data_IF_671136926650
#
_entry.id   IF_671136926650
#
_cell.length_a   1.000
_cell.length_b   1.000
_cell.length_c   1.000
_cell.angle_alpha   90.00
_cell.angle_beta   90.00
_cell.angle_gamma   90.00
#
_symmetry.space_group_name_H-M   'P 1'
#
loop_
_entity.id
_entity.type
_entity.pdbx_description
1 polymer ?
#
# COMPACT_ATOMS: atom_id res chain seq x y z
N UNK A 1 -16.32 -20.79 -16.54
CA UNK A 1 -15.74 -19.32 -16.91
C UNK A 1 -14.74 -19.66 -17.62
N UNK A 2 -14.31 -18.78 -18.82
CA UNK A 2 -12.88 -19.10 -19.72
C UNK A 2 -12.20 -17.91 -18.67
N UNK A 3 -10.87 -18.64 -18.13
CA UNK A 3 -9.62 -17.67 -17.46
C UNK A 3 -9.19 -17.14 -18.79
N UNK A 4 -9.28 -15.88 -19.29
CA UNK A 4 -8.50 -15.04 -19.77
C UNK A 4 -7.09 -14.33 -19.39
N UNK A 5 -6.58 -14.92 -20.08
CA UNK A 5 -4.74 -14.27 -19.69
C UNK A 5 -4.40 -13.14 -20.42
N UNK A 6 -4.91 -12.10 -19.53
CA UNK A 6 -4.91 -10.67 -20.03
C UNK A 6 -3.20 -10.75 -20.61
N UNK A 7 -2.91 -9.37 -21.53
CA UNK A 7 -1.80 -9.50 -22.18
C UNK A 7 -1.01 -8.52 -20.82
N UNK A 8 0.64 -9.01 -21.02
CA UNK A 8 1.47 -8.66 -20.25
C UNK A 8 1.93 -6.71 -20.32
N UNK A 9 0.98 -5.89 -19.96
CA UNK A 9 1.22 -4.68 -20.01
C UNK A 9 1.94 -4.57 -18.56
N UNK A 10 3.29 -3.95 -18.18
CA UNK A 10 4.07 -4.08 -17.20
C UNK A 10 2.89 -2.45 -16.18
N UNK A 11 2.16 -3.20 -15.41
CA UNK A 11 1.39 -2.46 -14.54
C UNK A 11 2.45 -1.77 -13.51
N UNK A 12 2.32 -1.15 -12.64
CA UNK A 12 3.01 -0.63 -11.57
C UNK A 12 2.72 -1.51 -10.62
N UNK A 13 3.25 -2.26 -9.69
CA UNK A 13 2.80 -3.67 -9.47
C UNK A 13 2.70 -3.45 -8.10
N UNK A 14 2.38 -2.06 -7.81
CA UNK A 14 1.84 -2.28 -6.02
C UNK A 14 -0.02 -2.52 -6.21
N UNK A 15 -0.79 -1.99 -7.24
CA UNK A 15 -1.77 -2.22 -6.49
C UNK A 15 -2.43 -3.18 -7.61
N UNK A 16 -1.81 -4.35 -7.73
CA UNK A 16 -2.18 -5.39 -8.79
C UNK A 16 -3.29 -5.98 -8.10
N UNK A 17 -3.19 -6.47 -7.06
CA UNK A 17 -3.66 -7.59 -5.77
C UNK A 17 -5.73 -6.50 -5.50
N UNK A 18 -5.03 -5.36 -5.03
CA UNK A 18 -6.40 -5.14 -4.72
C UNK A 18 -6.96 -4.33 -6.40
N UNK A 19 -6.72 -3.49 -6.85
CA UNK A 19 -7.16 -3.42 -8.37
C UNK A 19 -7.81 -4.00 -9.08
N UNK A 20 -7.05 -5.50 -9.08
CA UNK A 20 -7.14 -6.58 -10.08
C UNK A 20 -8.33 -7.24 -9.28
N UNK A 21 -8.43 -7.39 -7.54
CA UNK A 21 -9.71 -7.88 -7.20
C UNK A 21 -10.83 -7.13 -7.19
N UNK A 22 -10.73 -5.64 -7.01
CA UNK A 22 -11.74 -4.35 -7.54
C UNK A 22 -12.35 -5.04 -9.27
N UNK A 23 -11.53 -4.95 -9.53
CA UNK A 23 -11.94 -5.51 -11.09
C UNK A 23 -12.33 -6.58 -11.51
N UNK A 24 -11.53 -7.79 -11.15
CA UNK A 24 -12.38 -8.83 -10.59
C UNK A 24 -13.81 -8.92 -10.53
N UNK A 25 -14.54 -8.34 -9.14
CA UNK A 25 -15.53 -8.12 -8.40
C UNK A 25 -16.34 -6.77 -9.53
N UNK A 26 -16.32 -6.03 -10.43
CA UNK A 26 -16.79 -5.61 -11.69
C UNK A 26 -17.03 -4.16 -10.97
N UNK A 27 -16.23 -3.98 -10.32
CA UNK A 27 -15.66 -2.30 -9.62
C UNK A 27 -14.99 -1.63 -10.40
N UNK A 28 -15.79 -0.14 -10.97
CA UNK A 28 -15.12 0.32 -11.58
C UNK A 28 -14.02 1.10 -10.99
N UNK A 29 -12.77 1.36 -11.58
CA UNK A 29 -11.53 1.98 -11.50
C UNK A 29 -11.23 3.32 -11.64
N UNK A 30 -12.03 3.38 -12.85
CA UNK A 30 -12.00 4.77 -13.64
C UNK A 30 -10.28 4.63 -14.15
N UNK A 31 -9.00 3.73 -13.54
CA UNK A 31 -7.77 4.21 -14.34
C UNK A 31 -7.75 3.16 -15.32
N UNK A 32 -7.59 3.58 -16.28
CA UNK A 32 -6.83 3.17 -17.77
C UNK A 32 -5.64 1.43 -17.22
N UNK A 33 -6.06 0.55 -18.03
CA UNK A 33 -4.82 -0.64 -17.49
C UNK A 33 -3.46 -0.26 -18.01
N UNK A 34 -3.52 0.51 -18.73
CA UNK A 34 -1.87 1.20 -19.37
C UNK A 34 -1.13 2.58 -18.83
N UNK A 35 -1.95 2.74 -17.51
CA UNK A 35 -2.03 4.08 -16.46
C UNK A 35 -0.18 3.62 -16.52
N UNK A 36 0.56 4.40 -15.93
CA UNK A 36 1.73 4.56 -15.19
C UNK A 36 1.71 5.62 -14.44
N UNK A 37 2.32 5.91 -13.29
CA UNK A 37 2.01 7.29 -12.67
C UNK A 37 4.02 7.77 -12.46
N UNK A 38 4.44 9.00 -12.55
CA UNK A 38 4.88 9.55 -12.55
C UNK A 38 5.03 10.42 -11.35
N UNK A 39 3.66 10.53 -10.80
CA UNK A 39 3.22 11.89 -9.55
C UNK A 39 2.92 10.91 -8.44
N UNK A 40 3.14 11.01 -7.11
CA UNK A 40 3.08 9.90 -5.96
C UNK A 40 1.31 10.65 -5.94
N UNK A 41 1.49 11.94 -5.86
CA UNK A 41 -0.12 12.49 -5.29
C UNK A 41 -1.16 12.04 -6.70
N UNK A 42 -1.05 11.96 -7.72
CA UNK A 42 -1.99 11.11 -8.78
C UNK A 42 -1.96 9.96 -8.18
N UNK A 43 -1.13 9.21 -7.71
CA UNK A 43 -1.30 7.64 -7.48
C UNK A 43 -2.15 7.20 -5.94
N UNK A 44 -1.87 7.96 -5.37
CA UNK A 44 -2.68 8.35 -4.23
C UNK A 44 -4.06 9.31 -4.35
N UNK A 45 -4.47 9.63 -4.79
CA UNK A 45 -5.71 9.93 -5.31
C UNK A 45 -6.23 9.07 -5.92
N UNK A 46 -5.56 8.40 -7.05
CA UNK A 46 -6.89 7.32 -8.15
C UNK A 46 -6.72 6.22 -6.37
N UNK A 47 -5.55 5.43 -5.52
CA UNK A 47 -5.85 4.81 -5.06
C UNK A 47 -6.96 5.01 -4.31
N UNK A 48 -7.21 6.27 -3.40
CA UNK A 48 -8.22 6.43 -2.78
C UNK A 48 -9.76 6.69 -3.72
N UNK A 49 -9.60 7.08 -4.66
CA UNK A 49 -10.90 6.88 -5.45
C UNK A 49 -11.27 5.67 -5.82
N UNK A 50 -10.26 4.71 -5.97
CA UNK A 50 -10.77 3.05 -5.95
C UNK A 50 -11.78 3.05 -4.80
N UNK A 51 -11.16 2.89 -3.31
CA UNK A 51 -11.77 2.67 -2.37
C UNK A 51 -13.04 3.55 -2.21
N UNK A 52 -13.05 4.48 -2.41
CA UNK A 52 -14.45 5.69 -2.70
C UNK A 52 -15.37 4.16 -3.64
N UNK A 53 -14.95 3.98 -4.55
CA UNK A 53 -16.01 2.91 -5.96
C UNK A 53 -15.94 1.73 -5.04
N UNK A 54 -15.30 1.13 -4.19
CA UNK A 54 -15.43 -0.28 -3.31
C UNK A 54 -16.49 0.01 -2.47
N UNK A 55 -16.33 1.03 -1.46
CA UNK A 55 -17.91 1.39 -0.52
C UNK A 55 -18.35 1.96 -1.13
N UNK A 56 -19.26 2.09 -2.71
CA UNK A 56 -20.06 2.70 -3.43
C UNK A 56 -21.08 1.74 -3.97
N UNK A 57 -20.18 0.43 -4.54
CA UNK A 57 -20.43 -0.86 -5.49
C UNK A 57 -20.35 -1.93 -4.57
N UNK A 58 -20.06 -2.35 -3.85
CA UNK A 58 -20.00 -3.19 -2.95
C UNK A 58 -20.32 -3.26 -1.95
N UNK A 59 -21.76 -3.83 -2.17
CA UNK A 59 -23.16 -4.46 -0.71
C UNK A 59 -22.00 -4.35 0.60
N UNK A 60 -21.35 -5.36 0.58
CA UNK A 60 -20.66 -5.94 1.78
C UNK A 60 -19.33 -5.28 1.83
N UNK A 61 -18.94 -4.60 1.74
CA UNK A 61 -17.84 -3.39 1.79
C UNK A 61 -17.86 -3.09 3.16
N UNK A 62 -18.91 -2.33 3.57
CA UNK A 62 -18.90 -2.84 5.59
C UNK A 62 -20.00 -3.27 6.36
N UNK A 63 -19.56 -3.76 7.60
CA UNK A 63 -20.20 -4.42 8.46
C UNK A 63 -21.76 -3.86 9.01
N UNK A 64 -21.93 -2.95 9.18
CA UNK A 64 -22.81 -1.80 9.66
C UNK A 64 -22.41 -0.39 9.34
N UNK A 65 -23.53 0.30 9.81
CA UNK A 65 -23.46 1.57 9.33
C UNK A 65 -22.32 2.63 9.97
N UNK A 66 -22.14 2.41 11.17
CA UNK A 66 -20.98 3.00 11.77
C UNK A 66 -19.62 2.78 11.28
N UNK A 67 -19.53 1.38 10.50
CA UNK A 67 -17.98 0.57 9.78
C UNK A 67 -18.53 1.62 8.52
N UNK A 68 -19.36 2.13 8.02
CA UNK A 68 -19.20 2.59 6.61
C UNK A 68 -19.27 4.05 6.78
N UNK A 69 -19.79 4.64 7.54
CA UNK A 69 -19.27 6.38 8.42
C UNK A 69 -18.13 6.49 8.32
N UNK A 70 -17.55 5.23 9.14
CA UNK A 70 -15.84 5.50 9.68
C UNK A 70 -14.93 5.23 8.66
N UNK A 71 -15.23 4.53 7.88
CA UNK A 71 -14.57 4.09 6.24
C UNK A 71 -14.73 5.61 5.26
N UNK A 72 -15.86 6.01 5.34
CA UNK A 72 -15.98 7.20 4.40
C UNK A 72 -15.42 8.84 5.42
N UNK A 73 -15.24 8.90 6.24
CA UNK A 73 -14.66 9.70 7.21
C UNK A 73 -13.37 9.61 7.15
N UNK A 74 -12.43 8.48 7.19
CA UNK A 74 -11.55 8.28 6.91
C UNK A 74 -10.80 8.57 5.53
N UNK A 75 -11.40 8.07 4.11
CA UNK A 75 -11.70 8.73 2.70
C UNK A 75 -11.41 10.11 3.00
N UNK A 76 -12.65 10.76 3.38
CA UNK A 76 -12.27 11.84 3.46
C UNK A 76 -11.11 12.95 3.94
N UNK A 77 -11.00 12.20 4.98
CA UNK A 77 -9.90 12.85 5.86
C UNK A 77 -8.35 12.55 5.15
N UNK A 78 -8.40 11.20 4.78
CA UNK A 78 -7.06 11.15 3.59
C UNK A 78 -6.96 11.75 2.63
N UNK A 79 -7.73 12.34 1.75
CA UNK A 79 -8.02 12.93 0.65
C UNK A 79 -7.62 14.43 1.09
N UNK A 80 -8.34 15.35 2.06
CA UNK A 80 -7.91 15.97 2.50
C UNK A 80 -6.39 16.42 2.96
N UNK A 81 -5.91 15.56 3.19
CA UNK A 81 -4.42 15.52 4.60
C UNK A 81 -2.96 14.88 3.44
N UNK A 82 -3.64 14.35 2.05
CA UNK A 82 -2.56 13.74 1.23
C UNK A 82 -1.37 14.71 1.37
N UNK A 83 -1.31 16.06 0.94
CA UNK A 83 -0.11 16.97 0.91
C UNK A 83 1.01 16.69 2.09
N UNK A 84 0.43 16.47 3.40
CA UNK A 84 1.06 16.19 4.07
C UNK A 84 1.56 14.77 4.77
N UNK A 85 1.28 13.27 3.89
CA UNK A 85 2.00 12.10 3.49
C UNK A 85 2.45 12.34 2.20
N UNK A 86 2.94 13.26 1.27
CA UNK A 86 3.51 13.34 0.26
C UNK A 86 4.47 14.06 0.32
N UNK A 87 6.03 14.39 -0.22
CA UNK A 87 6.86 15.25 0.15
C UNK A 87 7.06 15.64 -1.42
N UNK A 88 6.85 16.39 -1.05
CA UNK A 88 6.43 17.63 -2.72
C UNK A 88 7.92 17.63 -3.59
N UNK A 89 9.05 17.49 -2.73
CA UNK A 89 10.42 17.19 -3.15
C UNK A 89 10.97 16.00 -4.45
N UNK A 90 10.28 14.68 -3.88
CA UNK A 90 9.86 13.88 -4.34
C UNK A 90 8.93 13.17 -5.10
N UNK A 91 8.21 13.86 -5.07
CA UNK A 91 6.32 13.51 -5.29
C UNK A 91 6.14 13.26 -6.90
N UNK A 92 7.92 13.62 -7.87
CA UNK A 92 7.75 13.37 -9.22
C UNK A 92 8.63 12.08 -9.46
N UNK A 93 8.72 11.29 -8.31
CA UNK A 93 9.69 10.12 -8.45
C UNK A 93 11.07 9.78 -7.86
N UNK A 94 11.44 8.88 -7.87
CA UNK A 94 11.06 7.64 -8.82
C UNK A 94 10.17 7.09 -8.02
N UNK A 95 9.76 6.25 -8.88
CA UNK A 95 8.98 4.69 -8.25
C UNK A 95 9.86 3.81 -8.44
N UNK A 96 10.14 3.09 -7.40
CA UNK A 96 11.10 1.91 -7.16
C UNK A 96 10.36 0.97 -6.66
N UNK A 97 10.46 -0.33 -6.66
CA UNK A 97 10.45 -1.79 -6.67
C UNK A 97 10.40 -2.06 -4.71
N UNK A 98 9.35 -2.06 -4.57
CA UNK A 98 9.15 -2.45 -2.47
C UNK A 98 8.73 -3.53 -2.61
N UNK A 99 8.86 -4.55 -1.35
CA UNK A 99 8.42 -5.66 -0.68
C UNK A 99 6.92 -5.30 0.36
N UNK A 100 5.83 -5.35 0.39
CA UNK A 100 5.34 -4.65 1.32
C UNK A 100 4.86 -5.49 2.07
N UNK A 101 4.83 -6.53 1.76
CA UNK A 101 4.63 -7.85 2.98
C UNK A 101 5.80 -8.39 3.66
N UNK A 102 6.93 -7.27 3.85
CA UNK A 102 8.34 -7.70 4.25
C UNK A 102 7.72 -8.28 5.68
N UNK A 103 8.14 -9.55 6.23
CA UNK A 103 8.04 -9.90 7.77
C UNK A 103 9.28 -11.03 8.00
N UNK A 104 9.55 -10.88 8.90
CA UNK A 104 10.73 -11.91 9.40
C UNK A 104 10.79 -13.65 9.06
N UNK A 105 9.47 -14.24 8.84
CA UNK A 105 9.19 -15.40 8.03
C UNK A 105 9.47 -15.26 6.59
N UNK A 106 9.51 -14.23 6.02
CA UNK A 106 9.80 -14.27 4.48
C UNK A 106 11.50 -13.89 4.13
N UNK A 107 12.00 -14.27 5.12
CA UNK A 107 13.48 -13.90 5.00
C UNK A 107 14.11 -15.01 5.36
N UNK A 108 15.03 -15.91 4.48
CA UNK A 108 15.80 -17.10 4.96
C UNK A 108 17.45 -16.53 5.13
N UNK A 109 18.07 -16.61 6.24
CA UNK A 109 19.10 -16.23 6.70
C UNK A 109 20.13 -17.85 6.73
N UNK A 110 21.42 -17.63 6.75
CA UNK A 110 22.34 -18.54 6.93
C UNK A 110 22.51 -18.60 8.44
N UNK A 111 23.89 -19.30 8.85
CA UNK A 111 24.51 -19.51 10.21
C UNK A 111 25.03 -18.10 10.56
N UNK A 112 25.34 -17.53 9.90
CA UNK A 112 26.53 -16.18 10.38
C UNK A 112 24.96 -15.12 10.17
N UNK A 113 23.93 -15.24 9.89
CA UNK A 113 23.10 -14.30 9.82
C UNK A 113 23.20 -13.44 8.46
N UNK A 114 23.26 -13.84 7.39
CA UNK A 114 23.63 -13.16 6.16
C UNK A 114 22.11 -13.78 5.60
N UNK A 115 21.62 -13.08 4.90
CA UNK A 115 20.18 -13.18 3.88
C UNK A 115 20.09 -13.73 2.92
N UNK A 116 20.07 -14.74 2.39
CA UNK A 116 20.14 -16.01 1.47
C UNK A 116 18.99 -15.77 0.42
N UNK A 117 18.03 -15.77 0.73
CA UNK A 117 16.55 -15.76 -0.05
C UNK A 117 15.65 -14.92 0.80
N UNK A 118 15.07 -14.03 -0.20
CA UNK A 118 13.68 -13.32 0.14
C UNK A 118 12.70 -13.96 -0.59
N UNK A 119 11.25 -14.70 -0.24
CA UNK A 119 10.20 -15.40 -0.74
C UNK A 119 8.65 -14.81 -0.62
N UNK A 120 7.71 -15.23 -1.30
CA UNK A 120 6.86 -14.65 -1.06
C UNK A 120 6.44 -13.59 -1.41
N UNK A 121 7.00 -13.51 -2.86
CA UNK A 121 6.71 -11.90 -3.38
C UNK A 121 5.87 -11.11 -4.38
N UNK A 122 4.61 -11.68 -3.75
CA UNK A 122 3.52 -11.81 -4.49
C UNK A 122 2.94 -10.72 -4.43
N UNK A 123 3.21 -9.62 -3.23
CA UNK A 123 3.47 -8.33 -2.83
C UNK A 123 4.65 -7.25 -3.28
N UNK A 124 5.59 -7.56 -4.46
CA UNK A 124 6.18 -6.98 -4.79
C UNK A 124 5.81 -5.70 -5.36
N UNK A 125 5.91 -4.74 -5.40
CA UNK A 125 5.24 -3.35 -6.11
C UNK A 125 6.08 -2.22 -6.62
N UNK A 126 5.89 -1.17 -7.26
CA UNK A 126 6.23 -0.09 -7.68
C UNK A 126 6.00 0.87 -6.97
N UNK A 127 6.13 1.42 -5.73
CA UNK A 127 5.95 2.79 -5.36
C UNK A 127 6.73 3.85 -5.47
N UNK A 128 6.48 5.08 -5.01
CA UNK A 128 6.64 6.28 -4.77
C UNK A 128 8.17 5.61 -3.37
N UNK A 129 9.30 6.36 -3.71
CA UNK A 129 10.60 6.44 -3.21
C UNK A 129 10.10 6.65 -1.53
N UNK A 130 9.50 7.55 -1.30
CA UNK A 130 9.18 8.49 0.00
C UNK A 130 8.40 7.08 0.61
N UNK A 131 7.72 6.08 0.45
CA UNK A 131 7.13 4.75 1.08
C UNK A 131 8.40 3.64 1.50
N UNK A 132 9.30 3.88 1.06
CA UNK A 132 10.12 2.96 0.86
C UNK A 132 11.25 3.11 2.65
N UNK A 133 10.15 2.45 3.33
CA UNK A 133 10.96 2.36 4.61
C UNK A 133 11.46 1.21 5.61
N UNK A 134 12.34 1.60 6.60
CA UNK A 134 12.96 0.09 6.86
C UNK A 134 11.18 -0.69 7.41
N UNK A 135 11.51 -2.04 7.55
CA UNK A 135 10.41 -2.71 8.40
C UNK A 135 10.03 -2.79 9.62
N UNK A 136 8.84 -2.37 10.34
CA UNK A 136 8.51 -1.56 11.23
C UNK A 136 8.65 -3.15 12.24
N UNK A 137 8.48 -3.85 12.00
CA UNK A 137 8.69 -5.49 13.20
C UNK A 137 9.97 -5.37 13.60
N UNK A 138 11.45 -4.50 12.62
CA UNK A 138 12.57 -4.58 13.11
C UNK A 138 12.90 -4.12 14.89
N UNK A 139 12.12 -3.59 15.58
CA UNK A 139 12.06 -2.90 16.64
C UNK A 139 10.79 -3.63 17.64
N UNK A 140 10.60 -4.59 17.45
CA UNK A 140 10.12 -6.12 18.13
C UNK A 140 8.63 -5.55 18.18
N UNK A 141 8.35 -4.85 18.04
CA UNK A 141 6.91 -3.98 18.77
C UNK A 141 5.91 -3.72 17.26
N UNK A 142 4.81 -4.10 17.43
CA UNK A 142 3.51 -3.50 16.27
C UNK A 142 3.61 -1.72 16.65
N UNK A 143 3.12 -1.38 15.67
CA UNK A 143 2.89 -0.12 15.27
C UNK A 143 1.36 0.43 16.63
N UNK A 144 0.71 -0.38 17.04
CA UNK A 144 -0.13 -0.35 17.78
C UNK A 144 0.11 -0.88 19.18
N UNK A 145 1.29 -1.12 19.42
CA UNK A 145 1.78 -1.68 20.48
C UNK A 145 2.19 -0.82 21.16
N UNK A 146 2.95 0.65 20.39
CA UNK A 146 3.64 1.28 20.64
C UNK A 146 2.88 2.36 21.92
N UNK A 147 3.28 2.30 23.67
CA UNK A 147 2.76 2.89 24.48
C UNK A 147 3.60 3.98 24.98
N UNK A 148 2.91 5.32 24.63
CA UNK A 148 3.87 6.32 25.87
C UNK A 148 4.62 6.92 24.70
N UNK A 149 5.22 7.72 25.47
CA UNK A 149 6.40 8.61 25.00
C UNK A 149 7.34 8.08 24.78
N UNK A 150 8.38 6.91 25.50
CA UNK A 150 9.76 6.56 25.40
C UNK A 150 9.83 5.80 24.43
N UNK A 151 8.57 4.80 24.04
CA UNK A 151 8.59 3.97 23.28
C UNK A 151 8.20 4.61 21.64
N UNK A 152 7.31 5.72 21.69
CA UNK A 152 7.48 6.12 20.42
C UNK A 152 8.75 6.78 20.00
N UNK A 153 9.29 7.32 21.34
CA UNK A 153 10.73 8.23 20.89
C UNK A 153 11.60 7.29 20.40
N UNK A 154 12.04 6.10 20.48
CA UNK A 154 12.49 4.77 20.20
C UNK A 154 12.36 4.47 18.85
N UNK A 155 11.14 4.27 18.69
CA UNK A 155 10.60 4.09 17.21
C UNK A 155 10.60 5.46 16.40
N UNK A 156 10.65 6.41 16.70
CA UNK A 156 11.04 7.21 15.99
C UNK A 156 12.46 7.43 15.25
N UNK A 157 13.20 7.20 16.35
CA UNK A 157 14.60 7.02 16.28
C UNK A 157 15.23 6.31 15.18
N UNK A 158 14.70 5.44 15.00
CA UNK A 158 14.81 4.11 13.92
C UNK A 158 14.19 5.01 12.41
N UNK A 159 13.84 5.68 12.07
CA UNK A 159 13.09 6.32 10.94
C UNK A 159 13.44 7.62 10.20
N UNK A 160 14.20 8.43 11.54
CA UNK A 160 14.81 9.83 11.08
C UNK A 160 16.24 9.87 10.86
#
# INVERSE_FOLDING_TARGET
MPLYLLPNANRPMFCSAIFTSLENWSIPTDISRGRTYTNAESFYLDLLAVHDNHLLYQGNAAVHEIDACSQAKDLVLMKALIHQFTNRHVCEGPFVMQLTNMHSSNILVDEDWNINYIIDLEWACSLPLENLQPPFWLTGTGVDEIEGREEYEQFAACYD
#
